data_IF_674763219816
#
_entry.id   IF_674763219816
#
_cell.length_a   1.000
_cell.length_b   1.000
_cell.length_c   1.000
_cell.angle_alpha   90.00
_cell.angle_beta   90.00
_cell.angle_gamma   90.00
#
_symmetry.space_group_name_H-M   'P 1'
#
loop_
_entity.id
_entity.type
_entity.pdbx_description
1 polymer ?
#
# COMPACT_ATOMS: atom_id res chain seq x y z
N UNK A 1 1.17 7.18 11.36
CA UNK A 1 0.09 7.83 11.16
C UNK A 1 0.01 8.43 9.68
N UNK A 2 -0.77 7.89 8.54
CA UNK A 2 -1.06 8.36 7.50
C UNK A 2 -2.01 9.43 7.64
N UNK A 3 -1.77 10.74 7.52
CA UNK A 3 -2.61 11.87 7.11
C UNK A 3 -3.61 11.77 5.74
N UNK A 4 -4.87 10.80 5.87
CA UNK A 4 -5.79 11.43 4.15
C UNK A 4 -5.71 12.38 3.96
N UNK A 5 -6.19 13.62 4.53
CA UNK A 5 -6.32 14.76 4.58
C UNK A 5 -5.48 15.29 3.85
N UNK A 6 -4.08 15.03 4.08
CA UNK A 6 -2.93 15.64 3.23
C UNK A 6 -2.68 14.84 1.59
N UNK A 7 -3.38 13.47 1.74
CA UNK A 7 -2.93 13.34 0.19
C UNK A 7 -3.52 14.02 -1.01
N UNK A 8 -2.22 14.32 -1.86
CA UNK A 8 -2.78 14.52 -3.51
C UNK A 8 -4.01 13.79 -4.21
N UNK A 9 -4.73 14.23 -4.91
CA UNK A 9 -5.82 13.33 -5.55
C UNK A 9 -5.35 12.08 -5.77
N UNK A 10 -4.71 11.45 -6.48
CA UNK A 10 -3.98 10.43 -7.38
C UNK A 10 -3.82 9.25 -6.30
N UNK A 11 -2.47 9.78 -5.16
CA UNK A 11 -2.71 8.84 -3.53
C UNK A 11 -3.95 8.71 -2.66
N UNK A 12 -4.90 9.92 -2.55
CA UNK A 12 -6.31 9.36 -1.89
C UNK A 12 -6.75 8.56 -2.83
N UNK A 13 -7.25 8.22 -4.21
CA UNK A 13 -7.93 7.90 -5.02
C UNK A 13 -7.35 6.10 -4.41
N UNK A 14 -5.77 5.71 -4.68
CA UNK A 14 -5.04 4.62 -4.73
C UNK A 14 -5.19 4.20 -3.26
N UNK A 15 -5.42 4.98 -1.94
CA UNK A 15 -5.54 4.81 -0.78
C UNK A 15 -7.06 4.57 -0.39
N UNK A 16 -7.94 5.11 -1.20
CA UNK A 16 -9.52 4.63 -1.00
C UNK A 16 -9.69 3.24 -1.78
N UNK A 17 -9.27 3.08 -2.93
CA UNK A 17 -9.10 1.59 -3.33
C UNK A 17 -8.95 0.56 -2.88
N UNK A 18 -7.88 0.43 -1.53
CA UNK A 18 -7.17 -0.29 -0.60
C UNK A 18 -7.46 -0.60 0.64
N UNK A 19 -8.89 0.47 0.67
CA UNK A 19 -9.76 0.38 1.94
C UNK A 19 -10.92 -0.13 1.54
N UNK A 20 -11.30 0.22 0.49
CA UNK A 20 -12.32 -0.84 0.25
C UNK A 20 -12.86 -2.55 0.68
N UNK A 21 -13.79 -2.73 0.85
CA UNK A 21 -14.26 -4.23 1.12
C UNK A 21 -15.29 -4.51 0.61
N UNK A 22 -15.17 -5.49 0.15
CA UNK A 22 -14.21 -6.78 -0.02
C UNK A 22 -13.10 -5.66 -1.11
N UNK A 23 -11.94 -7.00 -0.49
CA UNK A 23 -10.57 -5.86 -1.50
C UNK A 23 -10.85 -5.70 -3.30
N UNK A 24 -10.51 -4.68 -3.23
CA UNK A 24 -10.87 -4.19 -5.07
C UNK A 24 -9.88 -4.84 -5.75
N UNK A 25 -10.14 -5.50 -6.91
CA UNK A 25 -9.27 -5.68 -8.17
C UNK A 25 -8.76 -4.69 -8.69
N UNK A 26 -7.53 -4.57 -9.76
CA UNK A 26 -7.24 -4.24 -10.88
C UNK A 26 -6.20 -2.56 -9.76
N UNK A 27 -6.13 -2.63 -8.72
CA UNK A 27 -5.21 -1.42 -8.15
C UNK A 27 -3.76 -2.48 -8.62
N UNK A 28 -2.98 -1.32 -9.10
CA UNK A 28 -1.61 -1.19 -9.98
C UNK A 28 -0.86 -1.39 -8.47
N UNK A 29 0.51 -2.02 -9.07
CA UNK A 29 1.77 -2.21 -7.80
C UNK A 29 2.47 -0.79 -7.93
N UNK A 30 2.25 -0.28 -9.18
CA UNK A 30 3.15 1.16 -9.17
C UNK A 30 2.35 2.04 -8.38
N UNK A 31 1.29 2.27 -8.87
CA UNK A 31 0.22 2.95 -7.78
C UNK A 31 0.19 3.37 -6.12
N UNK A 32 0.48 1.37 -6.00
CA UNK A 32 0.71 1.59 -4.45
C UNK A 32 2.57 1.73 -4.08
N UNK A 33 3.04 1.81 -4.87
CA UNK A 33 4.78 2.05 -4.70
C UNK A 33 4.64 4.07 -4.46
N UNK A 34 4.10 4.92 -5.30
CA UNK A 34 3.73 5.92 -5.13
C UNK A 34 3.18 6.24 -4.04
N UNK A 35 1.87 5.79 -3.79
CA UNK A 35 1.70 5.60 -2.48
C UNK A 35 2.43 6.20 -1.20
N UNK A 36 2.87 4.66 -1.21
CA UNK A 36 4.38 4.24 -0.17
C UNK A 36 4.87 5.29 0.26
N UNK A 37 6.03 5.82 -0.89
CA UNK A 37 6.36 7.09 -0.88
C UNK A 37 5.85 8.45 -0.40
N UNK A 38 5.06 8.70 -0.74
CA UNK A 38 3.96 9.58 -0.74
C UNK A 38 3.98 10.42 0.87
N UNK A 39 3.27 8.84 1.47
CA UNK A 39 3.60 8.58 2.85
C UNK A 39 4.43 8.66 4.16
N UNK A 40 5.40 8.88 3.06
CA UNK A 40 7.18 9.05 4.25
C UNK A 40 7.84 7.21 3.84
N UNK A 41 6.91 6.47 3.40
CA UNK A 41 7.26 4.84 3.41
C UNK A 41 8.71 4.99 2.12
N UNK A 42 9.47 3.55 2.28
CA UNK A 42 10.42 3.00 1.71
C UNK A 42 9.61 1.76 1.27
N UNK A 43 10.54 1.50 0.05
CA UNK A 43 10.40 -0.17 -0.39
C UNK A 43 11.80 -0.39 -0.86
N UNK A 44 11.92 -1.84 -0.11
CA UNK A 44 13.07 -2.79 0.00
C UNK A 44 13.06 -4.11 -0.87
N UNK A 45 13.82 -4.14 -1.74
CA UNK A 45 13.98 -5.65 -1.99
C UNK A 45 14.50 -6.85 -1.47
N UNK A 46 13.97 -7.93 -1.86
CA UNK A 46 14.46 -9.03 -1.28
C UNK A 46 14.92 -10.01 -2.39
N UNK A 47 15.23 -11.52 -2.15
CA UNK A 47 15.45 -12.49 -3.06
C UNK A 47 13.83 -12.25 -3.92
N UNK A 48 14.58 -12.46 -5.11
CA UNK A 48 13.04 -12.79 -6.27
C UNK A 48 12.01 -11.12 -5.97
N UNK A 49 10.74 -11.61 -6.53
CA UNK A 49 9.71 -10.73 -6.11
C UNK A 49 9.24 -10.09 -4.70
N UNK A 50 10.17 -10.82 -3.98
CA UNK A 50 9.44 -10.31 -2.76
C UNK A 50 10.29 -8.78 -2.28
N UNK A 51 9.03 -7.86 -1.95
CA UNK A 51 9.25 -6.58 -1.59
C UNK A 51 8.63 -6.27 0.07
N UNK A 52 9.31 -5.14 0.74
CA UNK A 52 8.91 -4.74 1.77
C UNK A 52 8.82 -3.98 2.22
N UNK A 53 7.78 -3.01 2.27
CA UNK A 53 7.29 -1.88 2.62
C UNK A 53 7.51 -1.41 4.02
N UNK A 54 7.74 0.07 4.13
CA UNK A 54 8.25 0.15 5.01
C UNK A 54 7.89 1.28 5.68
N UNK A 55 6.87 2.03 6.66
CA UNK A 55 6.46 3.33 7.11
C UNK A 55 6.96 3.35 8.53
N UNK A 56 7.99 4.27 8.61
CA UNK A 56 8.54 4.60 10.46
C UNK A 56 9.05 3.23 10.54
N UNK A 57 8.64 2.50 11.98
CA UNK A 57 9.52 1.34 12.24
C UNK A 57 8.35 0.27 11.96
N UNK A 58 7.25 0.48 11.54
CA UNK A 58 6.90 -0.99 11.14
C UNK A 58 7.06 -1.69 9.47
N UNK A 59 6.56 -2.80 9.16
CA UNK A 59 6.88 -3.21 8.33
C UNK A 59 5.78 -4.20 7.63
N UNK A 60 5.65 -4.12 6.25
CA UNK A 60 4.78 -4.98 5.47
C UNK A 60 5.49 -6.37 4.09
N UNK A 61 5.35 -7.17 4.16
CA UNK A 61 5.91 -7.95 3.55
C UNK A 61 5.01 -8.27 2.59
N UNK A 62 5.37 -8.18 0.75
CA UNK A 62 4.68 -8.39 0.00
C UNK A 62 4.93 -9.03 -1.58
N UNK A 63 4.57 -9.20 -2.33
CA UNK A 63 5.43 -9.65 -3.58
C UNK A 63 5.40 -8.58 -4.66
N UNK A 64 6.32 -8.18 -4.98
CA UNK A 64 6.09 -7.32 -6.80
C UNK A 64 5.21 -8.29 -7.86
N UNK A 65 3.77 -7.91 -7.95
CA UNK A 65 3.27 -8.71 -9.10
C UNK A 65 4.24 -8.92 -10.16
N UNK A 66 4.24 -10.23 -11.25
CA UNK A 66 5.14 -10.34 -12.18
C UNK A 66 4.83 -11.74 -12.78
N UNK A 67 4.25 -11.40 -14.35
CA UNK A 67 4.81 -10.16 -15.30
C UNK A 67 3.04 -8.77 -15.41
N UNK A 68 2.10 -9.23 -14.77
CA UNK A 68 1.21 -8.56 -14.38
C UNK A 68 1.49 -7.25 -13.44
N UNK A 69 1.45 -5.83 -13.69
CA UNK A 69 1.70 -4.66 -12.75
C UNK A 69 0.30 -4.67 -11.91
N UNK A 70 -0.36 -5.87 -11.53
CA UNK A 70 -1.91 -5.97 -10.68
C UNK A 70 -2.11 -6.62 -9.59
N UNK A 71 -2.38 -6.06 -8.34
CA UNK A 71 -1.38 -6.47 -6.65
C UNK A 71 -2.92 -7.34 -6.63
N UNK A 72 -2.94 -8.81 -5.89
CA UNK A 72 -3.87 -9.58 -5.76
C UNK A 72 -4.56 -9.35 -4.52
N UNK A 73 -5.47 -9.81 -4.90
CA UNK A 73 -6.77 -8.96 -3.44
C UNK A 73 -6.42 -9.51 -2.22
N UNK A 74 -5.57 -10.75 -2.17
CA UNK A 74 -4.97 -11.07 -0.44
C UNK A 74 -3.67 -10.21 0.03
N UNK A 75 -3.35 -9.58 -1.28
CA UNK A 75 -2.00 -9.04 -0.90
C UNK A 75 -2.50 -6.89 -0.45
N UNK A 76 -3.64 -7.02 -1.32
CA UNK A 76 -4.30 -5.89 -0.96
C UNK A 76 -5.11 -5.91 0.30
N UNK A 77 -5.70 -6.87 0.62
CA UNK A 77 -6.12 -7.09 2.22
C UNK A 77 -5.07 -6.52 2.87
N UNK A 78 -3.96 -7.55 2.89
CA UNK A 78 -3.06 -7.36 3.80
C UNK A 78 -2.37 -5.57 4.15
N UNK A 79 -2.76 -5.20 2.82
CA UNK A 79 -1.77 -4.11 2.89
C UNK A 79 -3.16 -2.52 3.74
N UNK A 80 -3.87 -3.45 3.78
CA UNK A 80 -5.22 -2.74 4.35
C UNK A 80 -4.98 -2.47 5.53
N UNK A 81 -4.99 -3.65 6.24
CA UNK A 81 -4.88 -4.48 7.52
C UNK A 81 -3.77 -3.75 8.09
N UNK A 82 -2.22 -3.69 7.68
CA UNK A 82 -0.92 -3.04 7.84
C UNK A 82 -1.56 -1.79 8.08
N UNK A 83 -1.83 -0.58 7.35
CA UNK A 83 -2.07 0.48 7.19
C UNK A 83 -2.91 0.95 8.38
N UNK A 84 -4.03 0.30 8.68
CA UNK A 84 -5.04 -0.06 9.79
C UNK A 84 -4.38 -0.68 11.25
N UNK A 85 -3.53 -1.14 11.30
CA UNK A 85 -3.91 -2.02 12.52
C UNK A 85 -2.10 -1.52 12.86
N UNK A 86 -1.30 -1.09 12.12
CA UNK A 86 0.36 -1.12 12.29
C UNK A 86 0.74 0.28 12.07
N UNK A 87 0.25 1.01 10.86
CA UNK A 87 0.67 2.24 10.32
C UNK A 87 -0.22 3.62 11.40
N UNK A 88 -1.13 3.23 11.76
CA UNK A 88 -2.08 4.40 12.09
C UNK A 88 -2.44 4.78 10.78
N UNK A 89 -3.98 5.20 10.79
CA UNK A 89 -4.60 6.40 9.66
C UNK A 89 -5.50 7.37 10.58
N UNK A 90 -5.22 8.67 9.76
CA UNK A 90 -5.99 9.82 10.61
C UNK A 90 -6.49 10.13 9.36
N UNK A 91 -8.47 10.35 9.51
CA UNK A 91 -9.05 11.01 8.27
C UNK A 91 -9.29 12.95 8.28
N UNK A 92 -9.01 12.71 9.55
CA UNK A 92 -9.32 14.47 10.08
C UNK A 92 -8.14 15.32 9.22
#
# INVERSE_FOLDING_TARGET
MIKVSALGSRHRKTFDDVMTEPPKSGIKWDDVVALIKAVGGTIKNNNGSRRKFQIGTTKFSTHEPHPKNVMDKGAVAGLKEWFVNCVGVDYE
#
